data_IF_177121896440
#
_entry.id   IF_177121896440
#
_cell.length_a   1.000
_cell.length_b   1.000
_cell.length_c   1.000
_cell.angle_alpha   90.00
_cell.angle_beta   90.00
_cell.angle_gamma   90.00
#
_symmetry.space_group_name_H-M   'P 1'
#
loop_
_entity.id
_entity.type
_entity.pdbx_description
1 polymer ?
#
# COMPACT_ATOMS: atom_id res chain seq x y z
N UNK A 1 -6.49 20.77 31.89
CA UNK A 1 -6.02 19.66 30.38
C UNK A 1 -4.41 19.70 30.47
N UNK A 2 -3.98 18.46 30.22
CA UNK A 2 -2.47 18.64 29.72
C UNK A 2 -2.49 18.61 28.23
N UNK A 3 -0.93 19.04 27.95
CA UNK A 3 -1.12 19.14 26.51
C UNK A 3 -1.77 17.74 25.68
N UNK A 4 -1.17 16.71 26.18
CA UNK A 4 -1.41 15.18 25.70
C UNK A 4 -2.52 15.38 25.47
N UNK A 5 -3.14 14.87 26.75
CA UNK A 5 -4.87 15.06 26.46
C UNK A 5 -5.79 15.78 25.29
N UNK A 6 -5.47 16.79 25.12
CA UNK A 6 -5.90 17.95 24.02
C UNK A 6 -5.48 17.23 22.88
N UNK A 7 -3.82 16.91 22.48
CA UNK A 7 -4.26 16.39 21.22
C UNK A 7 -4.51 15.19 20.86
N UNK A 8 -4.78 14.36 22.04
CA UNK A 8 -5.80 12.72 21.93
C UNK A 8 -7.02 13.34 21.58
N UNK A 9 -7.62 13.88 22.26
CA UNK A 9 -9.36 14.58 22.21
C UNK A 9 -9.39 15.21 20.65
N UNK A 10 -8.34 15.78 20.36
CA UNK A 10 -8.09 16.50 18.81
C UNK A 10 -7.78 15.57 17.95
N UNK A 11 -7.75 14.68 17.46
CA UNK A 11 -7.21 13.44 16.60
C UNK A 11 -8.51 13.04 15.80
N UNK A 12 -8.36 13.06 14.42
CA UNK A 12 -9.16 12.59 12.93
C UNK A 12 -9.97 11.57 13.63
N UNK A 13 -11.35 11.58 15.05
CA UNK A 13 -11.90 9.92 15.12
C UNK A 13 -12.24 9.12 13.97
N UNK A 14 -12.76 10.03 13.17
CA UNK A 14 -13.35 9.25 11.73
C UNK A 14 -11.97 8.26 11.15
N UNK A 15 -11.02 8.96 11.20
CA UNK A 15 -9.86 8.39 10.54
C UNK A 15 -9.33 7.36 11.01
N UNK A 16 -9.51 7.32 12.85
CA UNK A 16 -8.79 6.41 13.85
C UNK A 16 -10.29 5.10 13.77
N UNK A 17 -10.88 5.31 13.95
CA UNK A 17 -12.14 4.76 14.44
C UNK A 17 -12.41 3.49 12.62
N UNK A 18 -12.41 4.15 11.24
CA UNK A 18 -12.27 3.55 10.29
C UNK A 18 -10.75 2.62 10.28
N UNK A 19 -9.81 3.12 10.42
CA UNK A 19 -8.81 2.77 10.90
C UNK A 19 -8.95 1.45 11.37
N UNK A 20 -9.20 1.24 12.61
CA UNK A 20 -9.81 0.63 13.74
C UNK A 20 -10.88 -0.68 13.48
N UNK A 21 -11.65 -0.37 12.73
CA UNK A 21 -12.47 -1.29 11.83
C UNK A 21 -11.62 -2.27 10.89
N UNK A 22 -11.50 -1.41 10.06
CA UNK A 22 -10.34 -2.06 9.13
C UNK A 22 -9.18 -3.20 9.68
N UNK A 23 -8.60 -3.00 10.69
CA UNK A 23 -7.62 -4.10 11.43
C UNK A 23 -8.13 -4.76 11.84
N UNK A 24 -9.53 -4.58 12.70
CA UNK A 24 -10.36 -5.94 12.91
C UNK A 24 -10.99 -7.15 12.09
N UNK A 25 -11.21 -6.20 11.24
CA UNK A 25 -11.56 -7.18 10.22
C UNK A 25 -10.74 -7.81 8.99
N UNK A 26 -9.50 -7.07 9.12
CA UNK A 26 -8.05 -8.01 9.04
C UNK A 26 -7.91 -8.75 9.88
N UNK A 27 -8.16 -9.01 11.08
CA UNK A 27 -7.92 -9.98 12.26
C UNK A 27 -8.73 -11.23 11.71
N UNK A 28 -9.94 -10.74 11.63
CA UNK A 28 -10.93 -11.65 11.28
C UNK A 28 -11.08 -12.64 10.00
N UNK A 29 -10.29 -11.78 8.82
CA UNK A 29 -10.67 -11.83 7.25
C UNK A 29 -9.06 -13.25 7.38
N UNK A 30 -8.19 -12.88 8.61
CA UNK A 30 -6.50 -13.59 8.74
C UNK A 30 -6.90 -14.91 9.44
N UNK A 31 -8.19 -14.28 10.31
CA UNK A 31 -8.77 -15.89 11.29
C UNK A 31 -8.93 -17.17 10.00
N UNK A 32 -10.01 -16.30 9.31
CA UNK A 32 -11.17 -17.13 8.51
C UNK A 32 -10.34 -17.91 7.03
N UNK A 33 -9.35 -17.54 6.21
CA UNK A 33 -8.12 -17.59 5.56
C UNK A 33 -7.36 -18.57 5.76
N UNK A 34 -6.97 -18.62 7.04
CA UNK A 34 -5.75 -19.52 7.39
C UNK A 34 -6.55 -20.94 8.67
N UNK A 35 -7.73 -21.11 8.74
CA UNK A 35 -7.90 -21.60 9.56
C UNK A 35 -7.98 -23.20 9.26
N UNK A 36 -8.00 -23.38 7.92
CA UNK A 36 -8.18 -24.74 7.84
C UNK A 36 -6.55 -25.24 6.95
N UNK A 37 -5.74 -24.48 7.91
CA UNK A 37 -4.64 -24.42 7.52
C UNK A 37 -3.79 -25.14 8.91
N UNK A 38 -2.16 -25.46 9.01
CA UNK A 38 -1.11 -25.97 10.09
C UNK A 38 -0.66 -24.56 10.62
N UNK A 39 -0.83 -23.52 9.99
CA UNK A 39 -0.33 -22.02 10.59
C UNK A 39 -1.19 -21.00 10.87
N UNK A 40 -1.06 -21.10 12.38
CA UNK A 40 -2.05 -19.66 12.44
C UNK A 40 -1.67 -18.65 12.70
N UNK A 41 -1.63 -17.64 11.35
CA UNK A 41 -1.03 -16.47 11.32
C UNK A 41 -2.17 -15.32 11.90
N UNK A 42 -3.24 -15.55 12.56
CA UNK A 42 -3.94 -14.27 13.25
C UNK A 42 -3.48 -14.02 14.47
N UNK A 43 -3.01 -14.81 15.38
CA UNK A 43 -2.31 -14.25 16.39
C UNK A 43 -1.24 -13.40 16.24
N UNK A 44 0.15 -13.92 15.29
CA UNK A 44 1.16 -12.90 14.85
C UNK A 44 0.55 -11.45 14.15
N UNK A 45 -0.74 -11.07 13.37
CA UNK A 45 -1.30 -10.80 12.73
C UNK A 45 -2.19 -9.64 14.43
N UNK A 46 -2.97 -10.20 14.70
CA UNK A 46 -3.30 -9.40 16.16
C UNK A 46 -2.22 -8.24 17.06
N UNK A 47 -1.09 -9.39 17.47
CA UNK A 47 0.27 -8.54 18.01
C UNK A 47 0.86 -7.51 17.13
N UNK A 48 0.88 -7.77 15.44
CA UNK A 48 1.20 -6.62 14.80
C UNK A 48 -0.07 -5.46 14.60
N UNK A 49 -1.04 -5.78 14.99
CA UNK A 49 -2.11 -4.21 14.90
C UNK A 49 -2.00 -3.51 16.47
N UNK A 50 -1.44 -4.63 17.26
CA UNK A 50 -1.18 -3.48 18.96
C UNK A 50 0.10 -3.19 18.95
N UNK A 51 1.28 -3.32 17.47
CA UNK A 51 2.22 -2.22 17.73
C UNK A 51 1.94 -1.22 16.54
N UNK A 52 1.09 -1.79 15.64
CA UNK A 52 0.75 -0.65 14.49
C UNK A 52 0.46 0.19 15.54
N UNK A 53 -1.16 0.29 16.43
CA UNK A 53 -1.35 1.11 17.11
C UNK A 53 -0.57 1.98 18.13
N UNK A 54 0.35 1.49 18.57
CA UNK A 54 0.98 2.31 19.21
C UNK A 54 2.19 2.95 18.33
N UNK A 55 2.07 2.73 17.41
CA UNK A 55 3.13 3.22 16.16
C UNK A 55 2.25 4.45 16.04
N UNK A 56 1.09 4.31 15.61
CA UNK A 56 0.47 5.15 14.93
C UNK A 56 -0.02 5.87 15.71
N UNK A 57 -0.42 6.05 17.23
CA UNK A 57 -0.38 7.00 18.61
C UNK A 57 0.87 8.02 18.61
N UNK A 58 1.84 6.83 18.59
CA UNK A 58 3.09 8.01 18.99
C UNK A 58 3.17 9.11 17.56
N UNK A 59 3.50 8.48 16.40
CA UNK A 59 3.50 9.58 15.26
C UNK A 59 2.63 10.21 15.33
N UNK A 60 1.16 10.00 15.75
CA UNK A 60 0.10 11.06 15.61
C UNK A 60 0.15 12.47 16.52
N UNK A 61 1.24 11.85 18.04
CA UNK A 61 1.19 13.03 18.89
C UNK A 61 2.49 13.72 18.46
N UNK A 62 3.69 13.38 17.62
CA UNK A 62 4.79 14.03 17.17
C UNK A 62 3.92 14.87 16.13
N UNK A 63 4.54 16.42 16.18
CA UNK A 63 4.31 17.50 15.14
C UNK A 63 5.21 17.06 13.79
N UNK A 64 4.22 16.50 12.50
CA UNK A 64 4.91 16.08 11.38
C UNK A 64 5.57 17.09 10.67
N UNK A 65 5.85 18.29 11.21
CA UNK A 65 6.77 19.28 10.82
C UNK A 65 8.56 18.99 11.09
N UNK A 66 8.46 18.04 11.86
CA UNK A 66 9.68 17.29 12.05
C UNK A 66 10.32 16.65 10.99
N UNK A 67 9.47 16.06 10.01
CA UNK A 67 9.56 15.52 8.89
C UNK A 67 10.98 16.27 8.16
N UNK A 68 11.13 17.69 8.42
CA UNK A 68 12.14 18.61 7.61
C UNK A 68 13.52 18.21 8.00
N UNK A 69 13.46 17.35 9.42
CA UNK A 69 14.97 16.94 9.74
C UNK A 69 14.90 15.37 9.51
N UNK A 70 14.18 14.75 9.37
CA UNK A 70 14.26 13.63 9.56
C UNK A 70 13.77 12.99 8.16
N UNK A 71 13.16 13.28 7.50
CA UNK A 71 13.07 13.29 5.71
C UNK A 71 13.96 12.65 5.17
N UNK A 72 15.28 13.44 4.68
CA UNK A 72 16.32 13.25 4.35
C UNK A 72 17.12 11.52 4.85
N UNK A 73 17.52 11.55 5.90
CA UNK A 73 18.13 10.96 6.90
C UNK A 73 17.43 9.19 6.67
N UNK A 74 16.08 9.34 6.97
CA UNK A 74 15.48 8.26 6.94
C UNK A 74 14.93 8.01 5.63
N UNK A 75 15.06 8.41 4.30
CA UNK A 75 15.25 8.82 3.01
C UNK A 75 16.47 7.53 2.82
N UNK A 76 17.55 7.93 2.82
CA UNK A 76 19.08 7.20 3.09
C UNK A 76 19.16 5.99 3.50
N UNK A 77 18.62 6.05 4.85
CA UNK A 77 18.40 4.81 5.46
C UNK A 77 17.54 3.82 4.56
N UNK A 78 15.97 4.39 3.90
CA UNK A 78 15.59 3.10 3.61
C UNK A 78 16.47 2.60 2.37
N UNK A 79 16.79 3.91 1.72
CA UNK A 79 17.58 3.38 0.02
C UNK A 79 18.77 2.22 0.56
N UNK A 80 19.66 2.82 1.89
CA UNK A 80 20.82 1.64 2.39
C UNK A 80 19.91 0.13 2.51
N UNK A 81 18.25 0.27 3.41
CA UNK A 81 17.85 -1.38 3.37
C UNK A 81 17.75 -1.54 2.37
N UNK A 82 16.99 -0.50 1.56
CA UNK A 82 16.56 -1.65 0.00
C UNK A 82 18.32 -2.34 -0.75
N UNK A 83 19.27 -1.86 -0.46
CA UNK A 83 20.37 -2.24 -0.98
C UNK A 83 21.16 -3.42 -0.31
N UNK A 84 20.60 -3.55 0.95
CA UNK A 84 21.22 -4.66 1.71
C UNK A 84 20.86 -5.96 1.24
N UNK A 85 19.17 -5.44 0.70
CA UNK A 85 18.76 -7.10 0.53
C UNK A 85 18.86 -7.77 -1.22
N UNK A 86 19.98 -6.82 -1.41
CA UNK A 86 21.23 -7.73 -2.93
C UNK A 86 22.09 -8.20 -2.44
N UNK A 87 22.33 -8.72 -0.57
CA UNK A 87 23.40 -9.23 0.10
C UNK A 87 23.43 -10.62 0.50
N UNK A 88 23.99 -10.90 1.68
CA UNK A 88 23.28 -12.24 2.19
C UNK A 88 22.28 -12.24 3.16
N UNK A 89 21.63 -11.34 3.22
CA UNK A 89 20.58 -10.67 4.48
C UNK A 89 19.62 -10.59 3.70
N UNK A 90 19.21 -10.83 2.22
CA UNK A 90 18.13 -10.71 1.81
C UNK A 90 17.39 -11.91 1.35
N UNK A 91 16.52 -12.36 1.90
CA UNK A 91 15.14 -13.31 1.75
C UNK A 91 14.83 -13.49 0.67
N UNK A 92 14.52 -14.33 0.25
CA UNK A 92 13.77 -14.62 -1.92
C UNK A 92 12.00 -15.21 -1.64
N UNK A 93 11.14 -14.26 -1.49
CA UNK A 93 10.11 -15.06 -1.62
C UNK A 93 9.07 -14.81 -3.11
N UNK A 94 8.47 -15.77 -3.70
CA UNK A 94 7.86 -15.96 -4.68
C UNK A 94 8.85 -15.07 -5.95
N UNK A 95 9.73 -15.52 -6.17
CA UNK A 95 10.41 -15.07 -7.01
C UNK A 95 11.30 -13.60 -6.95
N UNK A 96 10.99 -12.87 -5.54
CA UNK A 96 12.13 -11.79 -5.76
C UNK A 96 12.62 -11.56 -4.36
N UNK A 97 13.76 -10.92 -4.51
CA UNK A 97 14.40 -11.27 -3.32
C UNK A 97 14.76 -9.81 -2.62
N UNK A 98 13.40 -9.40 -2.08
CA UNK A 98 13.13 -7.83 -1.48
C UNK A 98 12.75 -7.78 0.00
N UNK A 99 13.19 -8.92 1.09
CA UNK A 99 12.87 -8.86 2.22
C UNK A 99 14.46 -9.11 2.86
N UNK A 100 14.30 -8.73 4.58
CA UNK A 100 15.12 -8.48 5.18
C UNK A 100 14.55 -9.29 6.47
N UNK A 101 15.20 -10.44 6.51
CA UNK A 101 15.31 -11.08 7.84
C UNK A 101 15.67 -10.47 9.46
N UNK A 102 14.63 -10.11 10.26
CA UNK A 102 15.22 -9.25 11.39
C UNK A 102 14.86 -10.84 12.74
N UNK A 103 16.01 -11.09 13.23
CA UNK A 103 15.97 -12.23 13.82
C UNK A 103 14.84 -12.13 15.36
N UNK A 104 14.04 -12.72 15.68
CA UNK A 104 12.72 -12.82 16.44
C UNK A 104 11.50 -11.21 16.46
N UNK A 105 12.04 -10.76 14.79
CA UNK A 105 10.85 -10.18 14.75
C UNK A 105 9.63 -10.62 13.65
N UNK A 106 10.93 -11.33 12.52
CA UNK A 106 10.03 -11.80 10.96
C UNK A 106 10.71 -11.26 9.79
N UNK A 107 10.53 -11.16 8.77
CA UNK A 107 10.51 -10.52 7.30
C UNK A 107 9.84 -9.01 7.82
N UNK A 108 11.12 -8.64 6.97
CA UNK A 108 11.01 -6.53 6.82
C UNK A 108 10.98 -6.90 5.32
N UNK A 109 10.40 -5.51 4.59
CA UNK A 109 10.13 -5.29 3.14
C UNK A 109 10.28 -3.90 3.16
N UNK A 110 11.93 -3.31 2.48
CA UNK A 110 12.62 -2.27 2.52
C UNK A 110 12.04 -1.30 2.15
N UNK A 111 11.49 -1.97 0.94
CA UNK A 111 10.63 -1.20 -0.49
C UNK A 111 9.27 -0.41 0.15
N UNK A 112 8.68 -0.70 0.97
CA UNK A 112 7.44 -0.23 1.73
C UNK A 112 8.20 1.23 2.27
N UNK A 113 8.96 1.35 3.40
CA UNK A 113 9.63 2.07 4.15
C UNK A 113 9.80 3.36 2.79
N UNK A 114 10.80 2.64 1.74
CA UNK A 114 11.23 3.82 1.14
C UNK A 114 10.56 4.39 0.07
N UNK A 115 8.90 4.19 -0.27
CA UNK A 115 7.96 5.07 -0.55
C UNK A 115 7.15 5.74 0.48
N UNK A 116 6.96 5.81 1.82
CA UNK A 116 6.68 6.36 2.75
C UNK A 116 7.51 8.03 2.62
N UNK A 117 8.85 7.41 3.08
CA UNK A 117 10.54 8.14 3.46
C UNK A 117 10.64 9.15 1.77
N UNK A 118 10.21 8.21 1.30
CA UNK A 118 10.44 9.53 -0.27
C UNK A 118 9.29 10.04 -0.33
N UNK A 119 8.07 10.03 -0.35
CA UNK A 119 6.61 10.84 -0.15
C UNK A 119 7.09 11.95 1.29
N UNK A 120 7.79 11.66 2.08
CA UNK A 120 8.29 13.02 2.97
C UNK A 120 9.05 13.74 2.70
N UNK A 121 10.37 13.42 1.75
CA UNK A 121 11.75 13.76 0.73
C UNK A 121 10.88 14.42 -0.49
N UNK A 122 9.87 14.19 -0.90
CA UNK A 122 9.20 14.91 -2.26
C UNK A 122 8.87 15.56 -1.63
N UNK A 123 7.65 15.44 -0.54
CA UNK A 123 7.16 16.86 0.26
C UNK A 123 7.90 17.96 0.09
N UNK A 124 8.43 17.26 1.02
CA UNK A 124 9.71 18.50 1.80
C UNK A 124 10.59 19.46 0.57
N UNK A 125 11.21 18.66 -1.05
CA UNK A 125 11.68 19.51 -1.90
C UNK A 125 10.16 20.36 -2.61
N UNK A 126 9.20 19.91 -2.84
CA UNK A 126 8.17 20.68 -3.44
C UNK A 126 7.71 21.89 -2.36
N UNK A 127 7.49 21.61 -1.17
CA UNK A 127 7.12 22.30 -0.39
C UNK A 127 8.28 23.46 0.08
N UNK A 128 9.30 23.50 -0.02
CA UNK A 128 10.70 24.72 -0.47
C UNK A 128 10.73 25.23 -1.43
N UNK A 129 10.79 24.52 -2.93
CA UNK A 129 11.19 25.22 -4.18
C UNK A 129 9.84 25.21 -4.75
N UNK A 130 9.00 25.92 -3.90
CA UNK A 130 7.25 26.07 -5.22
C UNK A 130 7.90 26.98 -5.72
N UNK A 131 8.34 28.02 -6.16
CA UNK A 131 8.66 28.79 -7.08
C UNK A 131 9.72 28.45 -8.30
N UNK A 132 9.76 27.44 -7.95
CA UNK A 132 10.94 26.45 -9.48
C UNK A 132 10.25 26.10 -10.26
N UNK A 133 10.91 26.66 -11.67
CA UNK A 133 10.59 26.54 -12.54
C UNK A 133 10.08 24.33 -13.16
N UNK A 134 8.93 24.12 -13.57
CA UNK A 134 7.89 23.22 -13.84
C UNK A 134 9.13 22.33 -14.13
N UNK A 135 9.76 22.23 -15.31
CA UNK A 135 10.48 21.36 -15.52
C UNK A 135 11.80 20.80 -14.73
N UNK A 136 12.71 21.47 -13.75
CA UNK A 136 13.18 21.52 -12.33
C UNK A 136 12.89 20.66 -11.58
N UNK A 137 11.18 20.94 -11.20
CA UNK A 137 10.58 19.89 -10.30
C UNK A 137 10.22 18.44 -10.55
N UNK A 138 10.13 18.45 -11.82
CA UNK A 138 10.16 17.25 -12.68
C UNK A 138 11.46 16.42 -12.46
N UNK A 139 12.65 16.82 -13.19
CA UNK A 139 13.62 16.26 -12.87
C UNK A 139 14.46 16.31 -11.50
N UNK A 140 14.27 16.85 -10.33
CA UNK A 140 14.68 16.37 -9.23
C UNK A 140 14.02 15.85 -8.44
N UNK A 141 12.39 15.64 -8.77
CA UNK A 141 11.75 14.80 -8.31
C UNK A 141 11.67 12.79 -8.82
N UNK A 142 11.83 13.40 -9.88
CA UNK A 142 12.31 12.12 -11.33
C UNK A 142 13.94 11.48 -10.74
N UNK A 143 14.22 12.27 -10.22
CA UNK A 143 15.92 11.88 -9.75
C UNK A 143 15.79 11.48 -8.13
N UNK A 144 15.11 12.14 -7.49
CA UNK A 144 15.10 11.89 -6.08
C UNK A 144 13.66 10.03 -5.82
N UNK A 145 13.04 10.40 -6.78
CA UNK A 145 11.87 9.03 -6.80
C UNK A 145 12.75 7.83 -7.97
N UNK A 146 13.48 7.93 -8.97
CA UNK A 146 13.96 7.22 -9.92
C UNK A 146 14.91 6.17 -9.19
N UNK A 147 15.90 6.93 -8.66
CA UNK A 147 17.06 6.09 -7.58
C UNK A 147 16.00 4.77 -6.93
N UNK A 148 15.52 4.85 -6.05
CA UNK A 148 15.08 4.01 -5.82
C UNK A 148 13.76 2.93 -6.19
N UNK A 149 12.80 3.70 -7.20
CA UNK A 149 12.52 2.86 -8.02
C UNK A 149 13.00 1.83 -9.40
N UNK A 150 13.95 2.24 -9.53
CA UNK A 150 15.00 1.63 -10.41
C UNK A 150 15.47 0.20 -9.11
N UNK A 151 15.79 0.38 -8.20
CA UNK A 151 16.51 -0.42 -7.32
C UNK A 151 15.25 -1.19 -6.88
N UNK A 152 14.13 -0.98 -6.29
CA UNK A 152 12.66 -1.62 -6.09
C UNK A 152 12.70 -2.77 -7.21
N UNK A 153 12.47 -2.02 -8.93
CA UNK A 153 12.78 -3.16 -9.83
C UNK A 153 13.30 -4.06 -10.31
N UNK A 154 14.79 -4.05 -10.01
CA UNK A 154 15.34 -4.60 -9.82
C UNK A 154 15.45 -5.34 -9.43
N UNK A 155 14.63 -5.64 -8.26
CA UNK A 155 14.16 -6.68 -6.58
C UNK A 155 13.44 -7.74 -7.31
N UNK A 156 12.63 -7.52 -8.56
CA UNK A 156 11.59 -8.12 -9.68
C UNK A 156 10.48 -7.79 -8.59
N UNK A 157 10.36 -6.32 -7.85
CA UNK A 157 8.75 -5.86 -7.52
C UNK A 157 8.13 -5.12 -7.61
N UNK A 158 7.61 -5.82 -9.12
CA UNK A 158 6.79 -4.41 -9.99
C UNK A 158 5.92 -3.72 -9.73
N UNK A 159 5.30 -4.51 -8.39
CA UNK A 159 3.71 -4.17 -7.94
C UNK A 159 3.92 -2.54 -6.82
N UNK A 160 5.45 -2.62 -5.94
CA UNK A 160 6.18 -1.59 -5.44
C UNK A 160 6.65 -0.45 -6.40
N UNK A 161 7.19 -0.89 -7.39
CA UNK A 161 7.52 0.26 -8.11
C UNK A 161 6.21 0.87 -9.01
N UNK A 162 5.13 0.28 -8.86
CA UNK A 162 3.70 1.22 -9.92
C UNK A 162 3.43 1.69 -8.61
N UNK A 163 3.40 1.91 -7.31
CA UNK A 163 2.87 2.36 -6.57
C UNK A 163 3.58 3.84 -6.75
N UNK A 164 4.63 3.93 -6.77
CA UNK A 164 5.46 5.38 -7.23
C UNK A 164 4.50 6.38 -8.05
N UNK A 165 3.84 6.10 -9.07
CA UNK A 165 3.19 6.65 -10.15
C UNK A 165 2.29 7.53 -9.36
N UNK A 166 1.15 7.15 -9.23
CA UNK A 166 -0.35 7.78 -8.30
C UNK A 166 0.51 8.61 -6.97
N UNK A 167 1.38 8.12 -6.48
CA UNK A 167 1.89 9.14 -5.05
C UNK A 167 2.73 10.39 -6.16
N UNK A 168 3.40 9.90 -7.18
CA UNK A 168 4.08 11.18 -7.65
C UNK A 168 3.17 12.26 -8.03
N UNK A 169 2.15 11.70 -8.92
CA UNK A 169 1.00 12.65 -9.93
C UNK A 169 0.46 13.38 -8.81
N UNK A 170 -0.33 12.54 -7.81
CA UNK A 170 -0.83 13.41 -6.78
C UNK A 170 -0.27 14.22 -6.38
N UNK A 171 1.09 14.24 -5.91
CA UNK A 171 1.92 15.09 -4.78
C UNK A 171 1.91 16.27 -5.69
N UNK A 172 2.34 16.29 -7.43
CA UNK A 172 3.12 17.00 -8.55
C UNK A 172 1.86 17.85 -8.76
N UNK A 173 0.73 17.42 -8.78
CA UNK A 173 -0.86 17.99 -9.08
C UNK A 173 -1.08 19.18 -8.36
N UNK A 174 -1.03 18.80 -6.88
CA UNK A 174 -1.72 19.54 -6.42
C UNK A 174 -0.32 20.61 -5.95
N UNK A 175 0.73 20.29 -5.95
CA UNK A 175 2.08 21.47 -5.94
C UNK A 175 1.71 22.29 -6.83
N UNK A 176 0.82 22.40 -7.68
CA UNK A 176 0.43 23.27 -9.13
C UNK A 176 1.14 22.99 -10.01
N UNK A 177 1.41 22.04 -10.65
CA UNK A 177 2.26 21.54 -11.77
C UNK A 177 1.38 21.59 -12.78
N UNK A 178 1.70 22.79 -14.16
CA UNK A 178 0.79 22.59 -14.91
C UNK A 178 0.49 21.44 -15.44
N UNK A 179 -1.08 21.18 -16.20
CA UNK A 179 -1.50 20.51 -16.54
C UNK A 179 -1.00 19.07 -17.68
N UNK A 180 -0.37 20.11 -18.46
CA UNK A 180 0.20 19.97 -19.97
C UNK A 180 1.82 18.72 -18.96
N UNK A 181 2.58 19.08 -18.17
CA UNK A 181 3.34 19.00 -18.01
C UNK A 181 3.27 16.50 -17.50
N UNK A 182 2.10 17.08 -16.76
CA UNK A 182 1.76 15.76 -16.11
C UNK A 182 0.86 14.56 -17.45
N UNK A 183 0.38 15.23 -18.36
CA UNK A 183 -0.08 14.87 -19.34
C UNK A 183 0.94 13.98 -20.35
N UNK A 184 2.40 14.90 -20.62
CA UNK A 184 3.30 14.50 -20.78
C UNK A 184 4.01 13.58 -19.99
N UNK A 185 3.91 13.59 -19.08
CA UNK A 185 4.57 12.60 -18.20
C UNK A 185 3.88 10.93 -18.14
N UNK A 186 2.50 10.97 -18.02
CA UNK A 186 1.47 10.24 -18.62
C UNK A 186 1.89 9.20 -19.95
N UNK A 187 2.09 10.79 -21.05
CA UNK A 187 2.12 9.87 -22.58
C UNK A 187 3.41 9.24 -22.87
N UNK A 188 4.52 9.72 -21.83
CA UNK A 188 5.53 9.11 -22.19
C UNK A 188 5.73 8.05 -21.13
N UNK A 189 5.37 7.70 -20.02
CA UNK A 189 5.52 6.59 -19.29
C UNK A 189 4.57 5.23 -19.56
N UNK A 190 3.64 5.72 -20.14
CA UNK A 190 2.27 4.54 -20.43
C UNK A 190 2.82 4.15 -22.43
N UNK A 191 3.24 5.13 -23.42
CA UNK A 191 3.74 4.96 -24.32
C UNK A 191 5.36 4.66 -24.78
N UNK A 192 6.11 4.97 -23.91
CA UNK A 192 8.15 5.00 -24.11
C UNK A 192 8.23 3.87 -23.24
N UNK A 193 8.06 4.27 -21.93
CA UNK A 193 8.71 3.43 -20.98
C UNK A 193 7.98 2.31 -19.90
N UNK A 194 6.46 1.83 -20.19
CA UNK A 194 5.62 1.09 -20.15
C UNK A 194 6.30 -0.40 -21.30
N UNK A 195 6.35 -0.08 -22.35
CA UNK A 195 7.14 -0.77 -23.51
C UNK A 195 8.48 -1.07 -23.28
N UNK A 196 9.13 -0.24 -23.11
CA UNK A 196 10.70 -0.60 -22.82
C UNK A 196 10.97 -1.37 -21.23
N UNK A 197 10.04 -1.58 -20.27
CA UNK A 197 9.76 -2.19 -19.28
C UNK A 197 9.92 -3.74 -19.79
N UNK A 198 8.48 -3.77 -20.32
CA UNK A 198 8.31 -4.85 -20.78
C UNK A 198 8.88 -5.92 -20.87
N UNK A 199 9.53 -4.73 -22.08
CA UNK A 199 10.35 -5.87 -23.04
C UNK A 199 11.67 -5.84 -23.04
N UNK A 200 12.53 -5.21 -21.68
CA UNK A 200 14.01 -5.32 -21.48
C UNK A 200 13.83 -5.47 -19.92
N UNK A 201 12.78 -5.14 -19.16
CA UNK A 201 12.96 -4.43 -17.42
C UNK A 201 12.42 -5.89 -16.51
N UNK A 202 11.19 -6.41 -17.16
CA UNK A 202 10.47 -7.47 -16.76
C UNK A 202 11.03 -9.30 -16.84
N UNK A 203 10.89 -9.63 -15.91
CA UNK A 203 11.86 -11.34 -15.97
C UNK A 203 10.07 -12.00 -16.74
N UNK A 204 10.69 -13.47 -17.06
CA UNK A 204 9.54 -14.06 -17.54
C UNK A 204 8.45 -14.48 -16.64
N UNK A 205 8.69 -14.30 -15.51
CA UNK A 205 7.56 -14.60 -15.04
C UNK A 205 6.74 -13.85 -14.31
N UNK A 206 7.03 -12.22 -14.57
CA UNK A 206 6.29 -11.18 -14.67
C UNK A 206 5.50 -10.87 -15.98
N UNK A 207 6.30 -10.94 -16.82
CA UNK A 207 5.57 -11.64 -18.62
C UNK A 207 4.66 -12.30 -18.47
N UNK A 208 5.00 -13.45 -17.98
CA UNK A 208 3.61 -14.41 -18.01
C UNK A 208 2.40 -13.55 -17.08
N UNK A 209 2.42 -12.99 -16.18
CA UNK A 209 1.67 -12.71 -15.70
C UNK A 209 0.78 -11.02 -16.14
N UNK A 210 1.53 -10.73 -16.66
CA UNK A 210 0.82 -9.64 -17.84
C UNK A 210 0.15 -9.59 -18.79
N UNK A 211 0.74 -11.37 -19.40
CA UNK A 211 -0.34 -11.60 -20.77
C UNK A 211 -1.18 -12.65 -20.30
N UNK A 212 -1.23 -13.27 -19.27
CA UNK A 212 -2.16 -13.96 -19.17
C UNK A 212 -3.24 -13.11 -18.27
N UNK A 213 -2.95 -12.15 -18.28
CA UNK A 213 -3.94 -11.25 -17.55
C UNK A 213 -4.98 -10.19 -19.23
N UNK A 214 -4.03 -10.31 -20.33
CA UNK A 214 -5.16 -9.94 -21.57
C UNK A 214 -5.44 -11.02 -22.18
N UNK A 215 -4.36 -12.34 -22.27
CA UNK A 215 -5.35 -13.29 -22.56
C UNK A 215 -5.28 -14.81 -21.66
N UNK A 216 -6.05 -15.14 -20.97
CA UNK A 216 -5.83 -16.59 -20.22
C UNK A 216 -5.71 -17.74 -20.62
N UNK A 217 -5.59 -17.88 -22.04
CA UNK A 217 -5.82 -18.54 -22.59
C UNK A 217 -4.03 -19.62 -22.71
N UNK A 218 -3.39 -18.31 -22.72
CA UNK A 218 -1.81 -18.53 -23.10
C UNK A 218 -1.35 -19.36 -21.53
N UNK A 219 -1.99 -18.86 -20.43
CA UNK A 219 -1.21 -19.65 -19.38
C UNK A 219 -2.18 -20.13 -18.12
N UNK A 220 -3.14 -21.31 -18.80
CA UNK A 220 -4.22 -21.74 -18.22
C UNK A 220 -4.15 -22.57 -16.68
N UNK A 221 -2.90 -22.91 -16.28
CA UNK A 221 -2.49 -23.48 -15.13
C UNK A 221 -1.57 -23.00 -14.60
N UNK A 222 -0.81 -22.12 -15.17
CA UNK A 222 -0.29 -20.61 -13.82
C UNK A 222 -1.14 -19.33 -13.55
N UNK A 223 -0.64 -18.07 -13.75
CA UNK A 223 -0.82 -17.14 -13.42
C UNK A 223 -2.38 -17.02 -13.85
N UNK A 224 -2.97 -17.24 -14.89
CA UNK A 224 -4.42 -17.23 -15.30
C UNK A 224 -5.19 -18.23 -14.19
N UNK A 225 -4.89 -19.05 -14.02
CA UNK A 225 -5.30 -20.56 -12.97
C UNK A 225 -5.70 -19.53 -11.87
N UNK A 226 -5.14 -19.09 -10.66
CA UNK A 226 -5.31 -18.18 -9.47
C UNK A 226 -5.84 -17.31 -9.82
N UNK A 227 -6.14 -16.39 -10.82
CA UNK A 227 -7.04 -15.50 -11.12
C UNK A 227 -8.32 -15.86 -11.31
N UNK A 228 -8.38 -17.12 -12.24
CA UNK A 228 -10.06 -17.66 -12.25
C UNK A 228 -10.70 -18.13 -11.04
N UNK A 229 -9.34 -18.90 -10.30
CA UNK A 229 -9.82 -19.71 -9.07
C UNK A 229 -10.68 -18.27 -8.17
N UNK A 230 -9.90 -17.36 -8.41
CA UNK A 230 -10.30 -16.20 -7.15
C UNK A 230 -12.05 -15.70 -7.73
N UNK A 231 -11.94 -15.68 -9.16
CA UNK A 231 -13.18 -15.16 -9.48
C UNK A 231 -14.50 -16.04 -9.29
N UNK A 232 -14.06 -17.27 -9.03
CA UNK A 232 -14.81 -18.26 -9.01
C UNK A 232 -15.46 -18.53 -7.73
N UNK A 233 -14.41 -18.25 -6.69
CA UNK A 233 -14.80 -17.99 -5.59
C UNK A 233 -15.62 -16.58 -4.79
N UNK A 234 -15.00 -15.58 -5.39
CA UNK A 234 -15.99 -14.41 -5.12
C UNK A 234 -17.46 -14.32 -5.97
N UNK A 235 -17.39 -14.98 -7.35
CA UNK A 235 -18.73 -15.18 -7.44
C UNK A 235 -19.61 -16.20 -6.82
N UNK A 236 -19.03 -17.21 -6.23
CA UNK A 236 -19.44 -18.46 -5.43
C UNK A 236 -20.09 -17.99 -4.37
N UNK A 237 -19.74 -16.84 -3.66
CA UNK A 237 -20.07 -16.12 -2.36
C UNK A 237 -21.52 -15.73 -2.69
N UNK A 238 -22.38 -15.21 -4.00
CA UNK A 238 -23.10 -14.69 -4.55
C UNK A 238 -23.31 -13.27 -4.06
N UNK A 239 -24.81 -12.77 -2.97
CA UNK A 239 -25.36 -12.08 -2.71
C UNK A 239 -25.25 -11.32 -1.21
N UNK A 240 -25.05 -12.31 -0.40
CA UNK A 240 -24.75 -12.76 1.19
C UNK A 240 -23.81 -13.62 1.38
N UNK A 241 -22.50 -14.47 0.71
CA UNK A 241 -21.74 -15.09 0.82
C UNK A 241 -21.96 -16.77 1.46
N UNK A 242 -21.02 -17.42 1.41
CA UNK A 242 -21.44 -18.82 1.67
C UNK A 242 -21.40 -18.40 3.52
N UNK A 243 -21.22 -17.93 3.77
CA UNK A 243 -21.13 -17.46 5.63
C UNK A 243 -19.84 -17.75 5.90
N UNK A 244 -19.63 -16.84 7.16
CA UNK A 244 -17.98 -17.30 7.99
C UNK A 244 -17.67 -18.84 8.43
N UNK A 245 -16.38 -18.80 7.72
CA UNK A 245 -15.85 -20.37 8.18
C UNK A 245 -16.64 -21.37 7.56
N UNK A 246 -17.16 -21.14 6.71
CA UNK A 246 -18.34 -22.22 5.55
C UNK A 246 -17.38 -23.36 5.47
N UNK A 247 -18.09 -24.59 5.17
CA UNK A 247 -17.02 -26.03 4.78
C UNK A 247 -17.61 -25.71 3.64
N UNK A 248 -16.43 -26.07 2.32
CA UNK A 248 -17.04 -26.47 0.86
C UNK A 248 -16.50 -24.85 0.28
N UNK A 249 -15.86 -24.44 0.62
CA UNK A 249 -15.34 -23.09 0.04
C UNK A 249 -13.78 -23.21 -0.83
N UNK A 250 -14.11 -22.74 -1.34
CA UNK A 250 -12.62 -22.41 -2.80
C UNK A 250 -11.66 -22.43 -1.87
N UNK A 251 -11.30 -21.56 -1.05
CA UNK A 251 -10.30 -21.26 0.30
C UNK A 251 -10.32 -22.48 0.59
N UNK A 252 -11.30 -23.35 1.24
CA UNK A 252 -10.67 -24.68 1.81
C UNK A 252 -10.39 -25.27 1.31
N UNK A 253 -10.58 -25.98 0.01
CA UNK A 253 -10.46 -26.79 -0.90
C UNK A 253 -9.19 -26.65 -0.88
N UNK A 254 -8.48 -25.77 -0.69
CA UNK A 254 -7.39 -25.29 -1.57
C UNK A 254 -7.07 -24.93 -2.79
N UNK A 255 -8.04 -24.29 -3.86
CA UNK A 255 -8.14 -24.28 -5.00
C UNK A 255 -7.35 -22.56 -5.27
N UNK A 256 -7.32 -21.93 -4.06
CA UNK A 256 -6.39 -20.46 -3.88
C UNK A 256 -5.35 -21.08 -3.53
N UNK A 257 -3.92 -20.29 -3.55
CA UNK A 257 -2.80 -20.92 -3.12
C UNK A 257 -2.11 -20.68 -1.81
N UNK A 258 -2.56 -21.32 -1.09
CA UNK A 258 -2.17 -21.56 0.04
C UNK A 258 -1.39 -19.97 1.35
N UNK A 259 0.29 -20.08 0.00
CA UNK A 259 0.41 -19.51 0.60
C UNK A 259 0.61 -17.63 0.56
N UNK A 260 -0.81 -17.39 -0.47
CA UNK A 260 -1.05 -16.28 -0.58
C UNK A 260 -2.57 -15.69 -0.56
N UNK A 261 -2.82 -16.76 0.01
CA UNK A 261 -4.79 -16.74 0.51
C UNK A 261 -4.43 -15.62 1.39
N UNK A 262 -4.35 -15.82 2.43
CA UNK A 262 -4.22 -14.65 3.81
C UNK A 262 -3.09 -13.51 3.31
N UNK A 263 -2.59 -13.12 2.15
CA UNK A 263 -1.89 -12.09 1.94
C UNK A 263 -2.57 -11.21 0.84
N UNK A 264 -2.25 -12.21 -0.33
CA UNK A 264 -2.30 -10.92 -1.85
C UNK A 264 -4.03 -11.13 -2.38
N UNK A 265 -4.59 -12.50 -1.80
CA UNK A 265 -5.84 -13.01 -2.13
C UNK A 265 -6.88 -12.86 -1.11
N UNK A 266 -6.39 -12.10 -0.17
CA UNK A 266 -7.52 -12.11 0.93
C UNK A 266 -8.61 -11.18 0.47
N UNK A 267 -8.76 -10.51 -0.39
CA UNK A 267 -10.30 -10.45 -0.81
C UNK A 267 -11.15 -11.66 -1.26
N UNK A 268 -10.51 -12.10 -2.01
CA UNK A 268 -10.82 -13.51 -2.60
C UNK A 268 -11.93 -14.08 -1.64
N UNK A 269 -11.04 -14.50 -0.53
CA UNK A 269 -11.80 -15.05 1.27
C UNK A 269 -12.90 -14.22 1.43
N UNK A 270 -12.70 -13.10 1.45
CA UNK A 270 -13.90 -11.73 2.11
C UNK A 270 -14.50 -12.04 1.37
N UNK A 271 -15.01 -12.03 -0.24
CA UNK A 271 -16.07 -12.19 -1.36
C UNK A 271 -16.87 -13.78 -1.42
N UNK A 272 -15.92 -14.57 -1.13
CA UNK A 272 -16.51 -15.46 -0.98
C UNK A 272 -17.15 -16.00 0.52
N UNK A 273 -16.92 -15.76 1.72
CA UNK A 273 -17.43 -15.51 2.68
C UNK A 273 -18.58 -15.03 2.96
N UNK A 274 -18.51 -13.34 2.42
CA UNK A 274 -19.45 -12.32 3.00
C UNK A 274 -20.32 -11.77 1.41
N UNK A 275 -19.82 -12.48 0.41
CA UNK A 275 -20.31 -11.63 -0.91
C UNK A 275 -20.58 -10.95 -1.42
N UNK A 276 -21.29 -10.45 -2.33
CA UNK A 276 -21.55 -9.02 -2.44
C UNK A 276 -21.65 -8.07 -1.58
N UNK A 277 -22.11 -8.03 -0.16
CA UNK A 277 -22.79 -7.07 1.00
C UNK A 277 -21.05 -7.31 1.59
N UNK A 278 -20.85 -8.49 1.64
CA UNK A 278 -19.12 -8.15 2.42
C UNK A 278 -17.81 -7.17 1.51
N UNK A 279 -18.11 -7.05 0.56
CA UNK A 279 -17.48 -6.74 -0.60
C UNK A 279 -17.97 -4.69 -0.94
N UNK A 280 -18.95 -4.63 -0.67
CA UNK A 280 -19.60 -3.67 -0.33
C UNK A 280 -19.20 -2.22 0.58
N UNK A 281 -19.20 -3.30 2.27
CA UNK A 281 -18.87 -2.82 3.69
C UNK A 281 -17.91 -2.55 3.29
N UNK A 282 -16.60 -3.17 2.75
CA UNK A 282 -15.61 -3.17 2.75
C UNK A 282 -14.57 -2.01 2.35
N UNK A 283 -15.43 -1.95 0.77
CA UNK A 283 -14.86 -0.75 -0.57
C UNK A 283 -15.29 0.60 0.43
N UNK A 284 -16.62 0.44 0.82
CA UNK A 284 -17.44 1.81 1.39
C UNK A 284 -16.43 2.20 2.65
N UNK A 285 -16.23 0.98 3.59
CA UNK A 285 -14.69 1.53 4.86
C UNK A 285 -13.43 2.22 4.15
N UNK A 286 -12.82 1.32 3.26
CA UNK A 286 -12.09 2.40 2.88
C UNK A 286 -11.80 3.59 1.94
N UNK A 287 -13.38 3.69 1.26
CA UNK A 287 -13.77 5.56 1.02
C UNK A 287 -13.61 5.63 1.86
N UNK A 288 -14.22 5.35 3.34
CA UNK A 288 -14.67 6.81 4.15
C UNK A 288 -13.05 6.58 4.90
N UNK A 289 -12.42 5.92 5.00
CA UNK A 289 -10.73 6.20 5.00
C UNK A 289 -9.99 6.90 4.34
N UNK A 290 -10.05 6.75 3.36
CA UNK A 290 -9.32 7.74 2.42
C UNK A 290 -10.02 9.27 2.12
N UNK A 291 -11.05 9.54 2.27
CA UNK A 291 -11.55 10.58 2.15
C UNK A 291 -11.81 11.39 3.93
N UNK A 292 -11.43 10.71 4.76
CA UNK A 292 -11.03 11.47 6.21
C UNK A 292 -9.47 12.06 5.67
N UNK A 293 -8.65 10.86 4.93
CA UNK A 293 -7.45 11.54 4.72
C UNK A 293 -7.47 12.49 4.05
N UNK A 294 -7.90 12.85 2.89
CA UNK A 294 -8.30 13.52 2.33
C UNK A 294 -8.92 15.34 2.70
N UNK A 295 -9.66 14.66 3.52
CA UNK A 295 -10.03 16.28 4.44
C UNK A 295 -9.47 16.39 5.37
N UNK A 296 -8.45 15.64 6.32
CA UNK A 296 -7.26 16.17 6.70
C UNK A 296 -6.33 16.76 5.90
N UNK A 297 -5.71 16.69 4.97
CA UNK A 297 -4.94 17.04 3.92
C UNK A 297 -5.77 18.51 3.23
N UNK A 298 -7.32 18.79 3.37
CA UNK A 298 -7.54 19.82 3.16
C UNK A 298 -7.37 20.87 4.48
N UNK A 299 -7.67 20.70 5.40
CA UNK A 299 -6.93 21.04 6.88
C UNK A 299 -5.59 21.31 6.89
N UNK A 300 -4.56 20.82 6.23
CA UNK A 300 -3.27 20.91 6.71
C UNK A 300 -2.88 22.37 6.95
N UNK A 301 -2.00 22.71 7.96
CA UNK A 301 -1.66 24.00 8.36
C UNK A 301 -0.07 24.57 7.24
N UNK A 302 0.05 23.81 6.40
CA UNK A 302 0.55 24.23 5.27
C UNK A 302 1.02 23.23 4.32
N UNK A 303 1.96 23.52 3.21
CA UNK A 303 2.00 22.52 1.72
C UNK A 303 2.73 21.34 2.21
N UNK A 304 3.91 21.34 3.16
CA UNK A 304 4.27 20.50 3.52
C UNK A 304 3.23 19.59 4.03
N UNK A 305 2.26 19.56 4.93
CA UNK A 305 1.64 18.83 5.53
C UNK A 305 0.51 18.38 4.53
N UNK A 306 0.10 18.95 3.18
CA UNK A 306 -0.97 18.70 2.43
C UNK A 306 -0.61 17.38 1.43
N UNK A 307 1.30 17.80 0.94
CA UNK A 307 1.73 16.90 0.09
C UNK A 307 2.24 15.64 0.90
N UNK A 308 2.30 15.82 2.07
CA UNK A 308 2.48 14.05 3.09
C UNK A 308 1.16 13.76 3.15
N UNK A 309 0.36 14.20 3.11
CA UNK A 309 -1.17 13.59 3.53
C UNK A 309 -1.91 12.91 2.13
N UNK A 310 -1.16 13.83 0.56
CA UNK A 310 -2.15 13.18 0.00
C UNK A 310 -1.38 11.90 -1.06
N UNK A 311 0.24 12.34 -0.52
CA UNK A 311 1.20 11.16 -1.22
C UNK A 311 1.02 10.04 -0.56
N UNK A 312 0.94 10.03 0.84
CA UNK A 312 0.44 8.58 1.99
C UNK A 312 -1.34 8.53 1.07
N UNK A 313 -2.18 8.81 1.09
CA UNK A 313 -3.28 8.96 1.17
C UNK A 313 -3.27 8.10 -0.83
N UNK A 314 -2.58 8.33 -1.82
CA UNK A 314 -2.40 7.82 -2.87
C UNK A 314 -1.63 6.68 -3.10
N UNK A 315 -1.02 6.50 -1.90
CA UNK A 315 -0.16 4.87 -1.52
C UNK A 315 -1.23 4.02 -1.40
N UNK A 316 -2.21 4.43 -0.26
CA UNK A 316 -2.56 3.58 0.36
C UNK A 316 -4.43 3.56 -0.49
N UNK A 317 -4.46 4.36 -1.23
CA UNK A 317 -5.60 4.03 -2.60
C UNK A 317 -5.05 3.09 -3.49
N UNK A 318 -3.61 3.30 -4.09
CA UNK A 318 -3.29 2.61 -5.19
C UNK A 318 -3.26 0.80 -4.47
N UNK A 319 -2.82 1.00 -3.49
CA UNK A 319 -2.80 -0.82 -2.62
C UNK A 319 -4.22 -1.04 -2.74
N UNK A 320 -5.08 -0.20 -2.05
CA UNK A 320 -6.58 -1.18 -2.36
C UNK A 320 -7.11 -1.34 -3.45
N UNK A 321 -6.87 -0.09 -4.77
CA UNK A 321 -7.17 -0.55 -6.38
C UNK A 321 -6.52 -1.56 -6.77
N UNK A 322 -5.41 -1.57 -6.69
CA UNK A 322 -4.15 -3.08 -7.07
C UNK A 322 -4.99 -4.31 -6.23
N UNK A 323 -5.12 -4.15 -5.14
CA UNK A 323 -5.59 -5.82 -4.78
C UNK A 323 -6.68 -6.30 -4.77
N UNK A 324 -7.57 -5.51 -4.73
CA UNK A 324 -8.68 -5.75 -5.10
C UNK A 324 -8.91 -5.89 -6.99
N UNK A 325 -8.50 -5.08 -7.86
CA UNK A 325 -8.62 -5.29 -8.53
C UNK A 325 -8.14 -6.38 -8.91
N UNK A 326 -6.61 -6.82 -9.07
CA UNK A 326 -6.08 -8.30 -9.35
C UNK A 326 -7.01 -9.39 -9.03
N UNK A 327 -8.24 -9.42 -7.90
CA UNK A 327 -8.55 -10.86 -7.34
C UNK A 327 -10.10 -11.11 -8.16
N UNK A 328 -10.72 -9.89 -9.32
CA UNK A 328 -11.76 -9.57 -9.59
C UNK A 328 -11.06 -9.32 -11.40
N UNK A 329 -9.96 -9.42 -11.82
CA UNK A 329 -9.59 -9.82 -12.96
C UNK A 329 -9.51 -8.26 -13.67
N UNK A 330 -9.69 -7.15 -12.97
CA UNK A 330 -9.40 -5.81 -13.56
C UNK A 330 -8.17 -5.52 -13.48
N UNK A 331 -6.78 -6.15 -12.72
CA UNK A 331 -5.58 -5.80 -13.01
C UNK A 331 -4.84 -6.60 -12.99
N UNK A 332 -3.57 -6.43 -13.56
CA UNK A 332 -2.62 -7.95 -13.25
C UNK A 332 -2.29 -7.82 -11.76
N UNK A 333 -1.66 -9.46 -11.82
CA UNK A 333 -1.38 -9.76 -10.49
C UNK A 333 0.34 -9.04 -10.07
N UNK A 334 0.27 -8.35 -9.40
CA UNK A 334 1.57 -7.67 -8.73
C UNK A 334 2.08 -8.17 -7.24
N UNK A 335 0.75 -8.82 -6.56
CA UNK A 335 1.65 -9.32 -5.23
C UNK A 335 1.45 -8.10 -3.92
N UNK A 336 0.82 -6.87 -4.93
CA UNK A 336 0.45 -6.01 -3.18
C UNK A 336 -0.59 -6.47 -2.56
N UNK A 337 -0.43 -6.43 -0.91
CA UNK A 337 -1.19 -6.31 0.34
C UNK A 337 -2.21 -5.76 0.24
N UNK A 338 -3.64 -5.64 0.30
CA UNK A 338 -4.66 -5.18 1.13
C UNK A 338 -4.57 -4.29 2.19
N UNK A 339 -4.17 -2.92 2.51
CA UNK A 339 -3.94 -2.23 3.40
C UNK A 339 -4.78 -2.61 4.67
N UNK A 340 -4.00 -2.93 6.23
CA UNK A 340 -5.04 -3.18 7.08
C UNK A 340 -5.40 -4.55 7.27
N UNK A 341 -5.85 -5.02 6.45
CA UNK A 341 -6.30 -6.63 6.27
C UNK A 341 -5.91 -7.54 6.34
N UNK A 342 -4.90 -7.27 4.77
CA UNK A 342 -3.95 -8.85 4.43
C UNK A 342 -3.06 -8.33 5.54
N UNK A 343 -2.53 -10.58 5.65
CA UNK A 343 -1.55 -10.62 6.64
C UNK A 343 0.01 -9.30 5.95
N UNK A 344 0.71 -9.75 7.00
CA UNK A 344 1.92 -8.14 6.44
C UNK A 344 2.21 -7.69 8.02
N UNK A 345 2.90 -8.27 8.81
CA UNK A 345 3.08 -7.19 10.17
C UNK A 345 3.71 -6.15 9.78
N UNK A 346 5.17 -6.10 8.71
CA UNK A 346 5.86 -4.77 9.17
C UNK A 346 5.20 -3.88 7.85
N UNK A 347 3.99 -4.42 6.71
CA UNK A 347 3.33 -3.93 6.10
C UNK A 347 2.49 -2.65 6.72
N UNK A 348 1.50 -3.82 7.66
CA UNK A 348 0.44 -2.86 8.30
C UNK A 348 1.27 -1.74 9.45
N UNK A 349 2.25 -1.70 10.17
CA UNK A 349 3.06 -1.01 10.58
C UNK A 349 3.37 -0.10 10.17
N UNK A 350 4.00 0.05 8.49
CA UNK A 350 4.03 1.00 8.02
C UNK A 350 3.22 1.79 7.25
N UNK A 351 1.83 1.15 7.15
CA UNK A 351 0.69 1.49 6.58
C UNK A 351 0.06 2.63 7.78
N UNK A 352 0.06 2.02 9.09
CA UNK A 352 -0.15 2.88 10.59
C UNK A 352 0.59 3.89 10.66
N UNK A 353 1.76 4.25 10.51
CA UNK A 353 2.87 5.14 10.86
C UNK A 353 2.57 6.16 9.88
N UNK A 354 2.05 5.87 8.46
CA UNK A 354 1.60 6.81 7.69
C UNK A 354 0.19 7.84 7.68
N UNK A 355 -1.01 7.06 8.15
CA UNK A 355 -2.08 7.00 8.72
C UNK A 355 -1.71 8.07 10.24
N UNK A 356 -0.63 7.60 10.91
CA UNK A 356 -0.58 8.65 12.37
C UNK A 356 0.21 9.61 12.22
N UNK A 357 1.12 9.73 10.63
CA UNK A 357 1.30 11.35 9.88
C UNK A 357 0.44 11.99 9.72
N UNK A 358 -0.86 11.00 8.85
CA UNK A 358 -1.68 12.24 8.13
C UNK A 358 -2.66 12.46 9.78
N UNK A 359 -2.21 12.02 10.59
CA UNK A 359 -3.39 11.91 12.07
C UNK A 359 -2.59 13.34 13.00
N UNK A 360 -1.49 13.44 12.24
CA UNK A 360 -0.58 14.64 13.43
C UNK A 360 -0.70 15.69 12.07
N UNK A 361 -0.98 15.75 11.19
CA UNK A 361 -1.40 16.83 10.03
C UNK A 361 -2.52 17.54 10.42
N UNK A 362 -3.91 16.71 10.86
CA UNK A 362 -4.98 16.77 11.74
C UNK A 362 -4.84 17.03 12.94
N UNK A 363 -4.00 17.00 13.98
CA UNK A 363 -3.87 17.50 15.22
C UNK A 363 -3.10 19.18 15.18
N UNK A 364 -2.31 19.13 14.04
CA UNK A 364 -1.25 20.06 14.24
C UNK A 364 -1.90 21.45 13.24
N UNK A 365 -3.29 21.32 12.98
CA UNK A 365 -3.98 22.15 11.97
C UNK A 365 -3.95 23.14 12.04
N UNK A 366 -4.11 24.41 11.36
CA UNK A 366 -4.79 26.04 11.64
C UNK A 366 -5.74 25.71 12.80
N UNK A 367 -5.94 26.43 14.05
CA UNK A 367 -7.12 26.17 14.28
C UNK A 367 -8.07 27.06 14.11
N UNK A 368 -9.28 26.65 13.58
CA UNK A 368 -10.32 27.62 12.97
C UNK A 368 -10.45 28.62 13.71
N UNK A 369 -10.29 29.54 12.59
CA UNK A 369 -10.81 31.21 13.53
C UNK A 369 -12.27 31.02 14.35
#
# INVERSE_FOLDING_TARGET
>A
MTPLIRKLLGMNWVLVGTALALCIAGVVAVYSASAFRTEEYWHKQAIWVIAGIVVFVVTSLIDYRWVKWAALPLFLASILLVMLTYTRLGEEHGGAKCWLRIPGVGTFQPSQMAVITGVLTVGLFLSQFRKLHPMLKLVFTGVIVGGPMLLILKQPDFGMTLVWIPVLLSMLMLNGLPKRYLICMLIIGLGIMAPLLVQFGLKDYQKKRIVAFVDPEVDPLGSAWAINQSLIAIGSGGFAGKGFMATGTQVEQGFIPGTTVHTDYIYTAIGEQFGFIGGVVLISTFAVLLLACLFSAHQAADELGLLITVGITAQIFFHVYQNIGMTIALMPITGLPLPLISYGGTFLVMVMFGLGLINSVWVHRKALP
#
